data_IF_964894897052
#
_entry.id   IF_964894897052
#
_cell.length_a   1.000
_cell.length_b   1.000
_cell.length_c   1.000
_cell.angle_alpha   90.00
_cell.angle_beta   90.00
_cell.angle_gamma   90.00
#
_symmetry.space_group_name_H-M   'P 1'
#
loop_
_entity.id
_entity.type
_entity.pdbx_description
1 polymer ?
#
# COMPACT_ATOMS: atom_id res chain seq x y z
N UNK A 1 -42.53 27.21 3.52
CA UNK A 1 -41.60 25.59 3.85
C UNK A 1 -40.40 25.99 2.59
N UNK A 2 -39.71 25.31 2.78
CA UNK A 2 -38.47 25.40 1.70
C UNK A 2 -38.20 23.63 1.78
N UNK A 3 -38.54 22.87 0.82
CA UNK A 3 -37.91 21.71 0.39
C UNK A 3 -37.03 22.03 -0.81
N UNK A 4 -35.41 22.40 0.20
CA UNK A 4 -34.58 22.39 -0.94
C UNK A 4 -33.64 21.55 -0.11
N UNK A 5 -34.01 20.20 0.13
CA UNK A 5 -32.63 19.17 -0.04
C UNK A 5 -32.65 18.45 -1.14
N UNK A 6 -31.18 19.04 -1.16
CA UNK A 6 -30.53 18.83 -2.41
C UNK A 6 -30.66 17.95 -2.73
N UNK A 7 -30.92 17.43 -3.83
CA UNK A 7 -30.94 15.75 -4.64
C UNK A 7 -29.56 14.97 -4.21
N UNK A 8 -27.99 15.88 -3.76
CA UNK A 8 -27.29 15.62 -3.29
C UNK A 8 -27.45 14.78 -1.90
N UNK A 9 -28.34 14.82 -0.90
CA UNK A 9 -28.50 14.62 0.48
C UNK A 9 -29.56 12.93 0.42
N UNK A 10 -30.41 13.35 -1.01
CA UNK A 10 -31.35 12.09 -1.10
C UNK A 10 -30.25 10.75 -2.03
N UNK A 11 -29.32 11.27 -2.68
CA UNK A 11 -28.18 10.18 -3.08
C UNK A 11 -27.36 9.81 -2.09
N UNK A 12 -26.95 10.62 -0.87
CA UNK A 12 -26.51 10.08 0.19
C UNK A 12 -27.19 9.49 1.07
N UNK A 13 -28.49 9.15 1.31
CA UNK A 13 -29.48 8.34 2.44
C UNK A 13 -29.89 6.95 1.66
N UNK A 14 -29.59 7.13 -0.21
CA UNK A 14 -30.18 5.64 -0.78
C UNK A 14 -28.98 4.37 -0.97
N UNK A 15 -27.84 4.91 -0.76
CA UNK A 15 -26.86 4.41 -1.08
C UNK A 15 -26.18 3.84 0.40
N UNK A 16 -26.53 4.30 1.16
CA UNK A 16 -25.89 3.77 2.65
C UNK A 16 -24.16 4.75 2.56
N UNK A 17 -24.39 5.66 2.35
CA UNK A 17 -23.01 6.46 2.09
C UNK A 17 -21.71 6.04 2.89
N UNK A 18 -21.60 5.47 1.90
CA UNK A 18 -20.09 5.34 1.94
C UNK A 18 -18.95 6.55 1.66
N UNK A 19 -18.44 7.10 2.95
CA UNK A 19 -17.26 7.87 2.72
C UNK A 19 -16.86 7.71 1.25
N UNK A 20 -16.79 8.40 0.57
CA UNK A 20 -15.31 8.17 -0.61
C UNK A 20 -14.29 7.83 -0.25
N UNK A 21 -13.83 8.70 1.09
CA UNK A 21 -12.25 8.49 1.13
C UNK A 21 -12.76 7.22 2.61
N UNK A 22 -13.74 6.37 3.00
CA UNK A 22 -13.78 5.68 3.66
C UNK A 22 -12.71 4.18 2.96
N UNK A 23 -11.75 3.73 3.55
CA UNK A 23 -11.31 2.48 3.34
C UNK A 23 -11.77 1.30 4.08
N UNK A 24 -12.88 0.23 3.13
CA UNK A 24 -14.03 -0.43 3.86
C UNK A 24 -13.24 -1.80 4.43
N UNK A 25 -11.86 -1.74 4.60
CA UNK A 25 -11.04 -3.40 4.60
C UNK A 25 -11.75 -3.65 5.96
N UNK A 26 -11.40 -4.74 6.12
CA UNK A 26 -11.61 -6.31 5.47
C UNK A 26 -12.88 -6.32 4.22
N UNK A 27 -13.74 -5.40 4.36
CA UNK A 27 -15.00 -6.00 3.47
C UNK A 27 -14.57 -5.22 2.15
N UNK A 28 -15.23 -5.75 1.21
CA UNK A 28 -15.09 -5.57 -0.04
C UNK A 28 -15.33 -4.27 -0.31
N UNK A 29 -14.86 -3.40 -1.59
CA UNK A 29 -15.52 -2.10 -1.91
C UNK A 29 -16.48 -1.91 -2.48
N UNK A 30 -17.36 -1.01 -2.68
CA UNK A 30 -18.67 -0.71 -3.22
C UNK A 30 -18.82 -1.01 -4.68
N UNK A 31 -19.65 -1.68 -4.97
CA UNK A 31 -19.90 -2.15 -6.23
C UNK A 31 -21.25 -1.27 -6.92
N UNK A 32 -21.16 -0.33 -8.10
CA UNK A 32 -20.38 -1.10 -9.26
C UNK A 32 -19.24 0.37 -8.64
N UNK A 33 -17.71 -0.47 -9.39
CA UNK A 33 -16.75 0.45 -8.71
C UNK A 33 -17.10 1.66 -10.04
N UNK A 34 -16.81 2.80 -9.34
CA UNK A 34 -16.57 4.01 -9.84
C UNK A 34 -15.07 5.20 -9.39
N UNK A 35 -15.28 6.11 -10.31
CA UNK A 35 -13.51 7.10 -9.68
C UNK A 35 -13.19 7.30 -8.66
N UNK A 36 -14.50 7.64 -8.13
CA UNK A 36 -14.31 8.45 -6.37
C UNK A 36 -13.97 7.20 -5.36
N UNK A 37 -14.18 5.99 -5.56
CA UNK A 37 -14.06 5.10 -4.21
C UNK A 37 -12.43 3.62 -5.10
N UNK A 38 -12.42 4.52 -6.20
CA UNK A 38 -10.83 3.95 -6.57
C UNK A 38 -9.66 3.98 -5.53
N UNK A 39 -9.70 4.52 -4.58
CA UNK A 39 -8.56 4.74 -3.27
C UNK A 39 -8.94 3.19 -2.82
N UNK A 40 -10.42 2.89 -2.47
CA UNK A 40 -10.88 1.57 -1.82
C UNK A 40 -10.29 0.53 -2.20
N UNK A 41 -10.60 0.63 -3.95
CA UNK A 41 -10.01 -0.83 -4.70
C UNK A 41 -8.45 -1.09 -4.23
N UNK A 42 -8.03 0.22 -4.62
CA UNK A 42 -6.05 -0.12 -4.28
C UNK A 42 -6.01 -0.37 -3.06
N UNK A 43 -6.55 0.51 -2.19
CA UNK A 43 -6.18 -0.09 -0.71
C UNK A 43 -6.37 -1.39 -0.39
N UNK A 44 -7.62 -2.07 -0.94
CA UNK A 44 -7.72 -3.66 -0.74
C UNK A 44 -7.03 -4.49 -1.42
N UNK A 45 -7.13 -4.08 -2.78
CA UNK A 45 -5.81 -4.83 -3.32
C UNK A 45 -4.06 -5.16 -2.88
N UNK A 46 -4.11 -3.64 -2.56
CA UNK A 46 -2.13 -3.68 -2.04
C UNK A 46 -2.55 -4.74 -0.90
N UNK A 47 -3.36 -4.37 0.17
CA UNK A 47 -3.31 -5.28 1.13
C UNK A 47 -3.80 -6.44 0.93
N UNK A 48 -4.25 -7.33 -0.06
CA UNK A 48 -4.18 -8.70 0.38
C UNK A 48 -3.14 -9.12 -0.61
N UNK A 49 -2.92 -8.42 -1.65
CA UNK A 49 -1.91 -9.01 -2.97
C UNK A 49 -0.33 -8.64 -1.78
N UNK A 50 -0.24 -8.03 -1.73
CA UNK A 50 1.04 -7.37 -0.61
C UNK A 50 1.63 -8.13 0.55
N UNK A 51 0.65 -8.05 1.36
CA UNK A 51 0.30 -9.41 2.72
C UNK A 51 0.42 -10.62 2.33
N UNK A 52 -0.12 -10.87 1.15
CA UNK A 52 -0.50 -12.80 0.84
C UNK A 52 0.93 -13.11 0.37
N UNK A 53 1.19 -12.12 -0.89
CA UNK A 53 3.01 -12.49 -1.38
C UNK A 53 3.66 -12.44 -0.58
N UNK A 54 4.07 -11.13 0.49
CA UNK A 54 4.61 -10.76 1.42
C UNK A 54 5.31 -12.64 2.51
N UNK A 55 3.69 -12.72 2.68
CA UNK A 55 4.04 -13.79 3.45
C UNK A 55 4.45 -15.44 2.49
N UNK A 56 3.81 -15.15 1.92
CA UNK A 56 5.19 -16.65 0.65
C UNK A 56 6.10 -16.44 0.52
N UNK A 57 6.49 -15.02 0.55
CA UNK A 57 8.51 -14.92 0.16
C UNK A 57 8.51 -15.45 1.51
N UNK A 58 8.70 -14.65 2.62
CA UNK A 58 9.04 -14.34 4.03
C UNK A 58 8.47 -16.35 4.67
N UNK A 59 8.03 -17.06 4.17
CA UNK A 59 7.88 -18.27 4.38
C UNK A 59 8.56 -19.12 3.12
N UNK A 60 9.42 -18.63 2.71
CA UNK A 60 10.96 -19.44 1.98
C UNK A 60 10.27 -19.96 0.74
N UNK A 61 8.59 -19.53 0.22
CA UNK A 61 8.02 -20.73 -0.83
C UNK A 61 8.99 -19.84 -2.30
N UNK A 62 9.50 -18.90 -2.15
CA UNK A 62 10.35 -18.08 -3.33
C UNK A 62 11.73 -18.46 -2.94
N UNK A 63 12.04 -19.25 -3.01
CA UNK A 63 13.86 -19.77 -3.26
C UNK A 63 14.77 -18.64 -3.42
N UNK A 64 14.85 -17.60 -3.09
CA UNK A 64 16.14 -16.48 -3.00
C UNK A 64 16.13 -15.84 -2.13
N UNK A 65 17.14 -15.47 -1.01
CA UNK A 65 17.46 -15.31 0.09
C UNK A 65 16.73 -13.58 0.42
N UNK A 66 17.34 -12.94 -0.92
CA UNK A 66 16.90 -11.32 -0.86
C UNK A 66 14.96 -10.78 -0.89
N UNK A 67 14.66 -12.40 -1.60
CA UNK A 67 13.49 -12.42 -1.85
C UNK A 67 12.30 -12.74 -0.43
N UNK A 68 13.38 -13.59 0.54
CA UNK A 68 12.62 -13.51 2.48
C UNK A 68 12.92 -12.50 2.86
N UNK A 69 14.10 -11.68 3.05
CA UNK A 69 14.13 -10.41 3.31
C UNK A 69 13.55 -9.04 2.68
N UNK A 70 13.57 -9.16 1.40
CA UNK A 70 11.98 -8.46 1.26
C UNK A 70 10.73 -9.13 1.07
N UNK A 71 10.75 -9.91 1.32
CA UNK A 71 9.30 -10.72 1.82
C UNK A 71 8.85 -10.58 3.54
N UNK A 72 9.44 -10.10 3.76
CA UNK A 72 9.04 -9.98 5.36
C UNK A 72 8.88 -8.31 5.57
N UNK A 73 9.60 -7.55 4.34
CA UNK A 73 9.30 -6.23 4.46
C UNK A 73 8.29 -5.88 4.08
N UNK A 74 7.77 -6.41 2.74
CA UNK A 74 6.24 -6.52 1.91
C UNK A 74 5.15 -7.00 3.13
N UNK A 75 5.14 -7.94 4.18
CA UNK A 75 4.51 -8.81 4.65
C UNK A 75 4.29 -7.51 5.75
N UNK A 76 5.32 -6.93 6.66
CA UNK A 76 5.59 -5.99 7.43
C UNK A 76 4.46 -4.77 7.07
N UNK A 77 4.93 -4.22 5.71
CA UNK A 77 4.53 -3.01 5.09
C UNK A 77 3.24 -3.13 4.73
N UNK A 78 2.24 -4.54 4.05
CA UNK A 78 1.52 -5.43 4.18
C UNK A 78 0.14 -5.06 5.99
N UNK A 79 0.98 -5.49 6.27
CA UNK A 79 0.26 -5.75 7.87
C UNK A 79 0.06 -4.14 8.46
N UNK A 80 1.29 -3.35 8.54
CA UNK A 80 0.95 -2.24 8.78
C UNK A 80 -0.07 -1.02 8.16
N UNK A 81 -0.09 -1.87 6.67
CA UNK A 81 -1.48 -1.29 5.70
C UNK A 81 -2.60 -1.44 6.22
N UNK A 82 -2.91 -2.47 6.78
CA UNK A 82 -4.29 -2.57 7.65
C UNK A 82 -5.32 -1.53 8.61
N UNK A 83 -6.08 -1.16 7.82
CA UNK A 83 -6.29 0.14 8.18
C UNK A 83 -7.58 -0.64 9.85
N UNK A 84 -7.39 -1.64 9.73
CA UNK A 84 -8.12 -1.88 11.42
C UNK A 84 -7.30 -2.74 12.27
N UNK A 85 -6.11 -2.55 12.08
CA UNK A 85 -5.07 -3.26 13.09
C UNK A 85 -4.95 -2.25 14.06
N UNK A 86 -6.19 -2.34 15.23
CA UNK A 86 -6.40 -1.53 16.02
C UNK A 86 -5.25 -1.39 16.70
N UNK A 87 -4.23 -2.39 17.38
CA UNK A 87 -2.92 -2.41 18.36
C UNK A 87 -2.69 -1.40 17.62
N UNK A 88 -1.90 -1.57 16.17
CA UNK A 88 -1.44 -0.07 15.74
C UNK A 88 -1.38 0.77 15.44
N UNK A 89 -2.34 1.32 15.10
CA UNK A 89 -3.25 2.46 15.10
C UNK A 89 -3.63 3.00 15.98
N UNK A 90 -3.64 2.66 17.23
CA UNK A 90 -3.87 3.15 18.60
C UNK A 90 -2.36 3.32 19.42
N UNK A 91 -1.31 2.94 19.06
CA UNK A 91 0.06 3.52 19.10
C UNK A 91 0.76 4.53 18.66
N UNK A 92 0.32 4.43 17.31
CA UNK A 92 0.46 5.90 16.89
C UNK A 92 -0.08 7.42 16.93
N UNK A 93 -1.46 7.27 18.14
CA UNK A 93 -1.58 8.61 18.59
C UNK A 93 -3.50 8.79 17.56
N UNK A 94 -3.65 10.39 17.64
CA UNK A 94 -5.09 10.74 17.17
C UNK A 94 -4.81 10.83 15.71
N UNK A 95 -3.61 10.57 15.14
CA UNK A 95 -3.72 10.39 13.45
C UNK A 95 -3.27 8.58 13.20
N UNK A 96 -3.21 7.72 13.99
CA UNK A 96 -2.55 6.38 13.70
C UNK A 96 -3.24 5.89 12.81
N UNK A 97 -4.54 6.20 12.22
CA UNK A 97 -4.95 5.10 10.90
C UNK A 97 -4.53 5.40 9.38
N UNK A 98 -4.03 6.80 9.91
CA UNK A 98 -3.49 7.47 8.45
C UNK A 98 -2.15 7.12 8.09
N UNK A 99 -1.85 7.35 9.53
CA UNK A 99 -0.04 7.13 9.47
C UNK A 99 0.29 5.70 9.09
N UNK A 100 -0.16 4.84 9.64
CA UNK A 100 -0.36 3.51 9.98
C UNK A 100 -0.22 3.50 8.20
N UNK A 101 -1.25 3.85 7.59
CA UNK A 101 -1.31 3.62 6.00
C UNK A 101 -0.79 4.53 5.31
N UNK A 102 0.46 5.58 5.62
CA UNK A 102 1.61 5.69 5.14
C UNK A 102 2.21 5.42 5.45
N UNK A 103 2.87 4.29 6.49
CA UNK A 103 4.22 4.02 6.98
C UNK A 103 4.03 2.43 5.87
N UNK A 104 2.59 1.84 6.16
CA UNK A 104 2.17 1.03 5.12
C UNK A 104 2.86 0.97 3.96
N UNK A 105 2.26 1.76 3.59
CA UNK A 105 2.72 2.22 1.85
C UNK A 105 4.50 3.02 1.41
N UNK A 106 5.13 3.18 2.56
CA UNK A 106 6.06 3.65 2.45
C UNK A 106 7.43 2.54 2.38
N UNK A 107 7.02 1.41 3.34
CA UNK A 107 7.89 0.22 3.68
C UNK A 107 7.54 -0.56 2.36
N UNK A 108 6.40 -0.84 1.69
CA UNK A 108 5.95 -1.42 0.46
C UNK A 108 6.69 -0.90 -0.73
N UNK A 109 6.73 0.53 -0.83
CA UNK A 109 7.38 1.20 -1.99
C UNK A 109 9.00 0.73 -1.19
N UNK A 110 9.59 0.78 -0.15
CA UNK A 110 10.97 0.34 -0.11
C UNK A 110 11.19 -1.00 -0.30
N UNK A 111 10.60 -1.48 0.00
CA UNK A 111 10.84 -3.11 -0.31
C UNK A 111 10.32 -3.70 -2.09
N UNK A 112 9.84 -2.93 -2.68
CA UNK A 112 9.57 -2.90 -3.77
C UNK A 112 10.40 -2.39 -4.65
N UNK A 113 11.46 -0.97 -4.35
CA UNK A 113 12.54 -0.59 -4.57
C UNK A 113 13.84 -1.82 -4.48
N UNK A 114 13.88 -2.34 -3.44
CA UNK A 114 14.84 -2.95 -3.69
C UNK A 114 14.47 -4.46 -4.49
N UNK A 115 13.52 -4.84 -4.51
CA UNK A 115 13.26 -5.99 -5.30
C UNK A 115 13.58 -5.21 -7.25
N UNK A 116 13.21 -4.50 -7.64
CA UNK A 116 13.82 -3.59 -8.50
C UNK A 116 15.19 -3.28 -9.03
N UNK A 117 16.08 -3.27 -7.83
CA UNK A 117 17.53 -3.08 -7.71
C UNK A 117 17.95 -4.63 -8.95
N UNK A 118 17.45 -5.76 -8.42
CA UNK A 118 18.03 -6.50 -8.97
C UNK A 118 17.67 -6.72 -10.34
N UNK A 119 18.68 -7.64 -10.75
CA UNK A 119 19.15 -7.52 -12.29
C UNK A 119 17.80 -8.65 -13.07
N UNK A 120 17.79 -9.78 -12.23
CA UNK A 120 17.24 -10.99 -12.29
C UNK A 120 15.48 -10.61 -12.13
N UNK A 121 15.20 -9.75 -11.46
CA UNK A 121 13.50 -9.45 -11.47
C UNK A 121 13.16 -8.12 -11.90
N UNK A 122 13.03 -8.03 -12.77
CA UNK A 122 12.18 -6.45 -13.14
C UNK A 122 10.72 -7.03 -13.44
N UNK A 123 9.66 -7.64 -12.78
CA UNK A 123 8.49 -8.50 -12.82
C UNK A 123 7.67 -7.24 -13.24
N UNK A 124 6.54 -7.10 -14.46
CA UNK A 124 5.58 -6.28 -14.24
C UNK A 124 4.92 -5.92 -13.29
N UNK A 125 4.72 -7.15 -12.27
CA UNK A 125 4.16 -6.86 -11.71
C UNK A 125 4.42 -6.32 -10.17
N UNK A 126 5.49 -6.10 -9.93
CA UNK A 126 6.31 -5.69 -8.81
C UNK A 126 6.30 -4.13 -9.11
N UNK A 127 6.26 -3.52 -10.55
CA UNK A 127 6.19 -1.89 -10.90
C UNK A 127 4.59 -1.41 -11.17
N UNK A 128 3.95 -2.60 -11.42
CA UNK A 128 2.27 -2.05 -10.83
C UNK A 128 1.45 -2.02 -9.77
N UNK A 129 2.50 -2.85 -8.26
CA UNK A 129 2.31 -2.85 -7.02
C UNK A 129 2.82 -1.32 -6.87
N UNK A 130 3.87 -1.04 -7.22
CA UNK A 130 4.53 0.19 -6.77
C UNK A 130 3.80 1.57 -7.67
N UNK A 131 3.18 1.24 -8.86
CA UNK A 131 2.42 2.59 -9.37
C UNK A 131 0.84 2.60 -8.23
N UNK A 132 0.72 1.60 -8.28
CA UNK A 132 -1.13 1.05 -7.16
C UNK A 132 -0.76 1.96 -6.20
N UNK A 133 0.53 1.71 -5.54
CA UNK A 133 0.54 1.97 -4.27
C UNK A 133 1.05 3.75 -4.52
N UNK A 134 1.65 4.23 -5.12
CA UNK A 134 2.06 5.71 -5.48
C UNK A 134 0.64 6.80 -6.19
N UNK A 135 -0.14 5.60 -6.84
CA UNK A 135 -1.72 6.48 -7.00
C UNK A 135 -2.41 6.18 -5.62
N UNK A 136 -2.18 5.23 -5.00
CA UNK A 136 -3.16 5.25 -3.73
C UNK A 136 -2.72 6.52 -3.03
N UNK A 137 -1.61 6.93 -2.52
CA UNK A 137 -0.94 7.87 -1.92
C UNK A 137 -1.44 9.14 -2.46
N UNK A 138 -1.32 9.11 -3.47
CA UNK A 138 -1.81 10.46 -4.50
C UNK A 138 -3.34 10.66 -4.50
N UNK A 139 -4.19 9.48 -4.28
CA UNK A 139 -5.34 10.01 -4.00
C UNK A 139 -5.88 10.03 -2.78
N UNK A 140 -5.02 10.15 -1.64
CA UNK A 140 -5.36 10.41 -0.09
C UNK A 140 -4.75 11.13 0.44
N UNK A 141 -3.66 11.42 -0.12
CA UNK A 141 -2.92 12.74 0.22
C UNK A 141 -2.30 13.78 -0.71
N UNK A 142 -2.99 13.86 -1.58
CA UNK A 142 -2.40 14.74 -3.09
C UNK A 142 -0.74 14.51 -3.42
N UNK A 143 -0.35 15.18 -4.77
CA UNK A 143 0.92 15.08 -5.51
C UNK A 143 1.93 15.08 -4.65
N UNK A 144 1.99 15.73 -3.57
CA UNK A 144 3.77 15.97 -2.70
C UNK A 144 3.46 14.50 -2.05
N UNK A 145 2.51 13.93 -1.24
CA UNK A 145 2.35 12.24 -1.13
C UNK A 145 3.35 11.05 -2.03
N UNK A 146 3.33 11.36 -3.47
CA UNK A 146 3.91 10.79 -4.22
C UNK A 146 5.48 11.23 -4.01
N UNK A 147 5.75 12.52 -3.96
CA UNK A 147 7.07 12.52 -3.80
C UNK A 147 7.81 11.99 -3.01
N UNK A 148 7.25 11.88 -1.91
CA UNK A 148 7.97 11.07 -0.60
C UNK A 148 7.62 9.64 -0.39
N UNK A 149 6.63 8.91 -1.23
CA UNK A 149 6.95 7.68 -1.61
C UNK A 149 7.50 7.50 -2.84
N UNK A 150 8.08 8.00 -4.03
CA UNK A 150 8.93 7.86 -4.70
C UNK A 150 10.54 7.66 -4.34
N UNK A 151 10.60 9.07 -3.08
CA UNK A 151 11.53 9.20 -2.46
C UNK A 151 11.79 7.59 -1.81
N UNK A 152 11.28 7.07 -0.93
CA UNK A 152 11.03 5.83 -0.58
C UNK A 152 11.44 4.27 -1.32
N UNK A 153 10.94 4.52 -2.77
CA UNK A 153 11.24 3.67 -3.85
C UNK A 153 12.71 3.63 -3.98
N UNK A 154 13.45 4.78 -3.76
CA UNK A 154 14.75 5.14 -4.40
C UNK A 154 15.71 4.56 -3.23
N UNK A 155 15.30 5.39 -1.80
CA UNK A 155 15.78 4.44 -1.18
C UNK A 155 16.08 2.89 -1.07
N UNK A 156 14.69 2.50 -1.11
CA UNK A 156 14.63 0.72 -0.97
C UNK A 156 15.81 0.60 -2.58
N UNK A 157 15.35 1.04 -3.36
CA UNK A 157 16.49 0.78 -4.72
C UNK A 157 18.25 1.10 -4.47
N UNK A 158 18.87 1.79 -4.01
CA UNK A 158 19.63 1.95 -3.31
C UNK A 158 20.34 0.69 -2.09
N UNK A 159 19.18 0.97 -1.24
CA UNK A 159 19.57 -0.18 0.03
C UNK A 159 19.87 -1.71 -0.44
N UNK A 160 19.03 -1.99 -1.51
CA UNK A 160 18.88 -3.32 -2.77
C UNK A 160 20.48 -3.15 -3.20
N UNK A 161 20.33 -2.27 -3.87
CA UNK A 161 21.79 -2.33 -4.72
C UNK A 161 23.33 -2.29 -4.10
N UNK A 162 23.28 -1.69 -2.37
CA UNK A 162 24.04 -2.04 -1.39
C UNK A 162 24.23 -3.31 -1.12
N UNK A 163 23.27 -3.67 -1.02
CA UNK A 163 23.12 -5.41 -0.45
C UNK A 163 23.41 -6.17 -1.58
N UNK A 164 23.48 -6.14 -2.49
CA UNK A 164 24.21 -6.83 -3.46
C UNK A 164 25.36 -6.52 -4.25
N UNK A 165 26.00 -5.43 -3.36
CA UNK A 165 27.39 -4.95 -3.91
C UNK A 165 28.06 -5.83 -2.53
N UNK A 166 27.71 -5.89 -1.17
CA UNK A 166 28.05 -6.81 -0.20
C UNK A 166 28.18 -8.41 -0.48
N UNK A 167 27.26 -8.78 -0.79
CA UNK A 167 26.54 -10.20 -1.64
C UNK A 167 27.63 -10.73 -2.60
N UNK A 168 28.28 -9.80 -3.29
CA UNK A 168 28.90 -10.54 -4.29
C UNK A 168 30.29 -9.98 -4.24
N UNK A 169 30.75 -9.56 -2.94
CA UNK A 169 32.12 -9.55 -2.01
C UNK A 169 32.58 -10.88 -1.58
N UNK A 170 31.43 -11.33 -1.20
CA UNK A 170 31.54 -12.60 -0.33
C UNK A 170 31.52 -14.24 -1.14
N UNK A 171 31.73 -14.12 -2.48
CA UNK A 171 31.85 -15.40 -3.23
C UNK A 171 33.26 -15.27 -3.98
#
# INVERSE_FOLDING_TARGET
GRPSSSWKEQWKVKMGGADPASLPFPAPPPFPPTWEVRAAYLHWWLCVFMTGVGALKAAGFLRHDLSQIVGLLELVGGLVFLPRWKAIALRLGKDGPEMALRLGAWLILAALGMIVSTTKRKSPVCWSQALFTLELLRSRYGPSAIAVGAGMLMVGTASGLVLQGFHGKTM
#
